data_IF_873864423287
#
_entry.id   IF_873864423287
#
_cell.length_a   1.000
_cell.length_b   1.000
_cell.length_c   1.000
_cell.angle_alpha   90.00
_cell.angle_beta   90.00
_cell.angle_gamma   90.00
#
_symmetry.space_group_name_H-M   'P 1'
#
loop_
_entity.id
_entity.type
_entity.pdbx_description
1 polymer ?
#
# COMPACT_ATOMS: atom_id res chain seq x y z
N UNK A 1 -22.19 -7.67 15.81
CA UNK A 1 -21.48 -6.86 14.97
C UNK A 1 -20.11 -6.26 15.95
N UNK A 2 -20.06 -6.35 17.19
CA UNK A 2 -18.82 -5.63 18.40
C UNK A 2 -17.38 -7.02 18.00
N UNK A 3 -18.04 -8.63 18.07
CA UNK A 3 -16.87 -8.82 17.59
C UNK A 3 -16.27 -9.13 16.26
N UNK A 4 -17.07 -8.95 15.61
CA UNK A 4 -16.91 -8.54 13.74
C UNK A 4 -15.50 -7.71 13.79
N UNK A 5 -15.75 -6.31 14.34
CA UNK A 5 -15.20 -5.63 14.71
C UNK A 5 -13.88 -5.33 15.56
N UNK A 6 -13.70 -6.28 16.45
CA UNK A 6 -12.76 -6.60 17.41
C UNK A 6 -11.60 -7.36 16.63
N UNK A 7 -12.55 -8.23 15.67
CA UNK A 7 -11.11 -9.17 14.95
C UNK A 7 -10.65 -8.64 13.45
N UNK A 8 -11.17 -7.60 13.09
CA UNK A 8 -10.83 -6.95 11.80
C UNK A 8 -9.97 -5.68 12.62
N UNK A 9 -10.41 -4.86 13.72
CA UNK A 9 -9.25 -4.43 14.24
C UNK A 9 -7.98 -4.89 14.40
N UNK A 10 -7.87 -6.11 15.41
CA UNK A 10 -6.91 -6.93 15.31
C UNK A 10 -5.78 -7.59 14.55
N UNK A 11 -6.81 -7.54 13.60
CA UNK A 11 -5.94 -8.58 12.31
C UNK A 11 -5.57 -6.74 11.64
N UNK A 12 -6.01 -5.63 11.35
CA UNK A 12 -5.26 -4.68 10.88
C UNK A 12 -4.02 -4.01 11.55
N UNK A 13 -4.25 -4.01 12.56
CA UNK A 13 -3.20 -4.10 13.88
C UNK A 13 -1.72 -4.97 13.81
N UNK A 14 -2.09 -6.25 13.30
CA UNK A 14 -1.46 -7.51 13.29
C UNK A 14 -0.51 -7.27 11.54
N UNK A 15 -1.06 -6.87 10.53
CA UNK A 15 -1.03 -6.41 9.11
C UNK A 15 0.33 -5.45 9.07
N UNK A 16 -0.04 -4.02 9.94
CA UNK A 16 0.88 -2.80 10.19
C UNK A 16 1.36 -2.93 10.68
N UNK A 17 1.73 -4.19 11.82
CA UNK A 17 3.32 -4.32 12.51
C UNK A 17 4.14 -5.17 11.81
N UNK A 18 3.43 -5.91 11.07
CA UNK A 18 4.70 -7.15 9.94
C UNK A 18 5.44 -6.07 9.45
N UNK A 19 6.99 -6.96 9.80
CA UNK A 19 8.23 -5.95 8.99
C UNK A 19 7.94 -5.78 7.23
N UNK A 20 7.43 -7.08 6.97
CA UNK A 20 7.27 -7.01 5.58
C UNK A 20 6.79 -5.82 4.75
N UNK A 21 5.55 -5.36 5.61
CA UNK A 21 4.54 -4.21 4.90
C UNK A 21 5.60 -3.11 5.69
N UNK A 22 5.88 -2.90 6.41
CA UNK A 22 6.94 -1.79 6.90
C UNK A 22 8.12 -1.41 5.37
N UNK A 23 8.48 -2.87 5.12
CA UNK A 23 9.54 -2.71 3.93
C UNK A 23 9.19 -2.29 2.59
N UNK A 24 7.73 -3.25 1.89
CA UNK A 24 7.31 -2.80 1.21
C UNK A 24 7.01 -1.10 0.60
N UNK A 25 6.32 -0.75 2.15
CA UNK A 25 6.16 0.92 1.87
C UNK A 25 7.80 1.67 1.75
N UNK A 26 8.66 1.32 2.24
CA UNK A 26 9.97 2.09 2.55
C UNK A 26 10.60 1.82 1.06
N UNK A 27 10.67 0.84 0.41
CA UNK A 27 10.52 0.06 -1.11
C UNK A 27 9.73 1.10 -2.13
N UNK A 28 8.93 1.61 -2.07
CA UNK A 28 8.17 2.29 -2.82
C UNK A 28 8.11 3.61 -2.59
N UNK A 29 8.88 4.55 -1.67
CA UNK A 29 9.41 5.36 -0.78
C UNK A 29 10.52 5.72 -1.95
N UNK A 30 11.47 4.44 -1.78
CA UNK A 30 12.74 4.71 -2.27
C UNK A 30 12.83 4.76 -4.42
N UNK A 31 11.21 3.78 -4.17
CA UNK A 31 11.43 3.79 -5.63
C UNK A 31 10.74 5.30 -6.42
N UNK A 32 9.63 5.75 -5.35
CA UNK A 32 9.43 6.89 -5.79
C UNK A 32 10.15 8.74 -5.80
N UNK A 33 11.12 8.32 -4.93
CA UNK A 33 12.42 9.20 -4.51
C UNK A 33 13.40 9.08 -6.02
N UNK A 34 13.75 8.03 -5.74
CA UNK A 34 14.39 7.95 -7.45
C UNK A 34 13.73 8.52 -8.77
N UNK A 35 12.34 8.56 -9.04
CA UNK A 35 12.09 9.10 -10.37
C UNK A 35 12.25 10.49 -10.17
N UNK A 36 12.44 11.27 -8.91
CA UNK A 36 12.71 12.92 -8.75
C UNK A 36 14.12 12.81 -9.51
N UNK A 37 15.09 12.67 -9.74
CA UNK A 37 16.37 12.59 -10.53
C UNK A 37 16.22 12.52 -12.08
N UNK A 38 15.64 10.71 -12.27
CA UNK A 38 15.28 10.64 -13.52
C UNK A 38 14.86 11.46 -14.55
N UNK A 39 13.63 12.49 -14.02
CA UNK A 39 13.14 13.34 -14.46
C UNK A 39 13.39 14.66 -14.91
N UNK A 40 14.45 14.99 -14.26
CA UNK A 40 15.57 15.91 -14.14
C UNK A 40 16.79 15.80 -15.50
N UNK A 41 16.81 14.27 -15.73
CA UNK A 41 17.94 14.23 -17.19
C UNK A 41 17.77 14.20 -18.12
N UNK A 42 16.07 13.63 -18.00
CA UNK A 42 15.22 13.84 -19.54
C UNK A 42 14.88 15.08 -19.95
N UNK A 43 15.16 16.04 -19.19
CA UNK A 43 14.65 17.39 -19.31
C UNK A 43 15.64 18.11 -20.59
N UNK A 44 16.86 17.57 -21.35
CA UNK A 44 17.15 18.44 -22.13
C UNK A 44 16.58 18.82 -23.54
N UNK A 45 15.32 18.02 -23.92
CA UNK A 45 14.54 19.08 -24.87
C UNK A 45 13.44 19.27 -25.19
N UNK A 46 12.93 20.18 -24.59
CA UNK A 46 12.04 21.37 -25.59
C UNK A 46 10.39 21.05 -24.98
N UNK A 47 9.73 20.23 -24.11
CA UNK A 47 8.62 20.36 -23.40
C UNK A 47 8.54 19.84 -22.39
N UNK A 48 8.20 20.76 -21.01
CA UNK A 48 8.11 20.22 -20.06
C UNK A 48 6.34 19.64 -19.62
N UNK A 49 5.61 19.91 -20.70
CA UNK A 49 4.25 18.73 -20.95
C UNK A 49 4.49 17.20 -21.08
N UNK A 50 5.51 16.85 -21.65
CA UNK A 50 6.09 15.94 -22.18
C UNK A 50 6.49 14.57 -20.77
N UNK A 51 7.48 16.00 -19.98
CA UNK A 51 8.15 15.56 -18.45
C UNK A 51 6.77 15.14 -17.87
N UNK A 52 6.06 15.83 -17.81
CA UNK A 52 5.02 15.81 -16.30
C UNK A 52 4.14 14.45 -16.87
N UNK A 53 3.99 14.20 -17.85
CA UNK A 53 2.80 13.19 -18.21
C UNK A 53 3.99 11.87 -18.09
N UNK A 54 5.01 11.71 -18.44
CA UNK A 54 6.10 10.70 -18.31
C UNK A 54 5.98 10.45 -16.89
N UNK A 55 6.61 11.47 -16.00
CA UNK A 55 6.43 11.17 -14.15
C UNK A 55 5.29 10.89 -14.18
N UNK A 56 4.00 11.29 -14.30
CA UNK A 56 2.67 10.47 -13.95
C UNK A 56 2.14 9.28 -14.20
N UNK A 57 2.61 8.80 -15.51
CA UNK A 57 2.56 7.36 -16.07
C UNK A 57 3.62 6.67 -15.02
N UNK A 58 5.03 6.70 -14.97
CA UNK A 58 6.09 5.94 -14.04
C UNK A 58 5.34 5.82 -12.58
N UNK A 59 4.93 7.30 -12.04
CA UNK A 59 4.44 7.58 -10.93
C UNK A 59 3.47 6.81 -10.32
N UNK A 60 2.32 6.65 -11.66
CA UNK A 60 1.55 5.72 -11.18
C UNK A 60 1.39 4.36 -11.58
N UNK A 61 2.26 3.68 -12.31
CA UNK A 61 2.55 2.80 -12.75
C UNK A 61 3.13 2.06 -11.50
N UNK A 62 3.63 2.69 -10.46
CA UNK A 62 4.99 2.38 -9.46
C UNK A 62 3.73 2.20 -8.19
N UNK A 63 2.85 3.03 -8.50
CA UNK A 63 1.79 2.81 -7.09
C UNK A 63 0.77 1.46 -7.78
N UNK A 64 0.46 1.25 -8.56
CA UNK A 64 -0.34 -0.34 -9.15
C UNK A 64 0.86 -1.29 -8.86
N UNK A 65 1.57 -1.11 -9.30
CA UNK A 65 2.36 -2.59 -8.77
C UNK A 65 3.20 -2.37 -7.38
N UNK A 66 2.97 -1.68 -6.20
CA UNK A 66 3.68 -1.42 -5.37
C UNK A 66 1.51 -2.06 -4.48
N UNK A 67 0.81 -1.74 -5.02
CA UNK A 67 -0.62 -1.85 -4.33
C UNK A 67 -0.60 -3.35 -4.31
N UNK A 68 -0.81 -3.70 -5.42
CA UNK A 68 -0.27 -5.26 -5.65
C UNK A 68 0.44 -5.80 -4.90
N UNK A 69 1.49 -5.75 -4.94
CA UNK A 69 2.88 -6.50 -3.91
C UNK A 69 2.25 -6.22 -2.81
N UNK A 70 1.89 -4.98 -2.04
CA UNK A 70 1.68 -4.86 -0.94
C UNK A 70 0.18 -5.71 -0.38
N UNK A 71 -0.97 -6.14 -1.21
CA UNK A 71 -1.87 -6.38 -0.90
C UNK A 71 -1.88 -8.15 -1.24
N UNK A 72 -1.06 -8.40 -2.25
CA UNK A 72 -0.35 -10.09 -1.96
C UNK A 72 0.02 -10.42 -0.67
N UNK A 73 1.01 -10.03 -0.58
CA UNK A 73 1.70 -10.09 0.72
C UNK A 73 1.04 -10.08 2.06
N UNK A 74 0.46 -9.21 2.19
CA UNK A 74 -0.28 -9.00 3.07
C UNK A 74 -1.76 -9.95 3.06
N UNK A 75 -2.33 -10.77 2.53
CA UNK A 75 -3.05 -11.63 2.33
C UNK A 75 -2.22 -12.68 2.52
N UNK A 76 -1.41 -13.23 1.79
CA UNK A 76 -0.14 -14.16 2.07
C UNK A 76 -0.17 -14.22 3.54
N UNK A 77 0.46 -13.63 4.11
CA UNK A 77 0.88 -13.39 5.71
C UNK A 77 -0.64 -13.85 6.46
N UNK A 78 -1.61 -13.29 6.39
CA UNK A 78 -2.70 -13.25 7.30
C UNK A 78 -2.84 -15.15 7.21
N UNK A 79 -2.81 -15.55 5.52
CA UNK A 79 -3.07 -16.79 5.80
C UNK A 79 -2.06 -17.96 6.40
N UNK A 80 -0.67 -17.45 6.63
CA UNK A 80 0.23 -18.29 6.47
C UNK A 80 0.29 -18.41 8.54
N UNK A 81 -0.08 -17.33 8.77
CA UNK A 81 -0.15 -17.16 10.28
C UNK A 81 -1.17 -18.10 10.97
N UNK A 82 -2.33 -17.97 10.30
CA UNK A 82 -3.41 -19.28 10.29
C UNK A 82 -3.63 -20.65 10.18
N UNK A 83 -2.24 -20.75 9.70
CA UNK A 83 -1.79 -22.36 9.85
C UNK A 83 -1.11 -22.52 10.33
N UNK A 84 0.23 -21.75 10.79
CA UNK A 84 1.25 -21.97 12.18
C UNK A 84 0.49 -22.01 13.58
N UNK A 85 -0.68 -20.66 13.66
CA UNK A 85 -0.83 -20.80 15.06
C UNK A 85 -2.17 -21.92 15.27
N UNK A 86 -2.45 -22.62 14.52
CA UNK A 86 -3.68 -23.93 14.99
C UNK A 86 -4.61 -23.40 15.16
N UNK A 87 -4.92 -22.04 14.74
CA UNK A 87 -6.05 -21.43 15.18
C UNK A 87 -7.32 -21.94 14.62
N UNK A 88 -7.23 -22.70 13.61
CA UNK A 88 -8.70 -23.39 12.89
C UNK A 88 -9.34 -24.47 13.70
N UNK A 89 -8.38 -24.82 14.69
CA UNK A 89 -8.97 -25.91 16.02
C UNK A 89 -8.94 -25.52 17.06
N UNK A 90 -8.77 -24.21 17.58
CA UNK A 90 -9.41 -23.46 18.27
C UNK A 90 -11.10 -22.85 18.33
N UNK A 91 -10.88 -22.46 16.77
CA UNK A 91 -12.28 -21.84 16.22
C UNK A 91 -13.31 -22.78 16.70
N UNK A 92 -12.90 -24.46 16.66
CA UNK A 92 -13.99 -25.47 17.00
C UNK A 92 -14.35 -25.65 18.36
N UNK A 93 -13.88 -25.24 19.40
CA UNK A 93 -14.48 -24.64 20.41
C UNK A 93 -15.10 -23.78 21.16
N UNK A 94 -14.99 -22.70 20.06
CA UNK A 94 -15.44 -21.11 20.44
C UNK A 94 -17.06 -21.29 19.12
N UNK A 95 -18.22 -20.91 19.58
CA UNK A 95 -19.40 -20.60 19.05
C UNK A 95 -19.49 -19.56 17.97
N UNK A 96 -18.44 -19.34 17.35
CA UNK A 96 -18.15 -18.12 16.11
C UNK A 96 -17.98 -18.67 14.74
N UNK A 97 -19.15 -18.45 14.23
CA UNK A 97 -19.43 -18.87 12.55
C UNK A 97 -18.23 -18.31 11.53
N UNK A 98 -17.82 -19.78 11.28
CA UNK A 98 -16.61 -19.71 10.06
C UNK A 98 -16.36 -18.31 9.20
N UNK A 99 -17.74 -17.96 8.69
CA UNK A 99 -18.03 -16.89 8.01
C UNK A 99 -17.55 -15.42 8.32
N UNK A 100 -18.21 -15.54 9.88
CA UNK A 100 -18.06 -14.00 10.45
C UNK A 100 -16.34 -13.73 10.94
N UNK A 101 -15.52 -15.32 10.87
CA UNK A 101 -14.21 -15.06 10.98
C UNK A 101 -13.37 -15.14 10.02
N UNK A 102 -13.93 -15.18 8.85
CA UNK A 102 -13.10 -14.62 7.84
C UNK A 102 -13.41 -13.55 7.06
N UNK A 103 -14.56 -12.97 7.34
CA UNK A 103 -14.96 -11.74 7.21
C UNK A 103 -14.13 -10.65 7.15
N UNK A 104 -14.40 -10.89 9.26
CA UNK A 104 -13.14 -9.69 10.16
C UNK A 104 -11.91 -10.08 9.96
N UNK A 105 -11.41 -10.80 9.14
CA UNK A 105 -9.73 -10.91 8.73
C UNK A 105 -9.85 -9.89 7.34
N UNK A 106 -10.68 -10.43 6.88
CA UNK A 106 -10.37 -9.93 5.21
C UNK A 106 -11.23 -8.36 5.38
N UNK A 107 -12.04 -7.56 6.08
CA UNK A 107 -11.84 -6.28 6.45
C UNK A 107 -10.60 -5.75 7.44
N UNK A 108 -9.94 -6.34 8.01
CA UNK A 108 -9.28 -5.83 8.72
C UNK A 108 -7.85 -5.63 7.78
N UNK A 109 -7.43 -7.09 6.44
CA UNK A 109 -6.51 -6.86 5.60
C UNK A 109 -6.84 -5.88 4.76
N UNK A 110 -8.29 -5.81 4.63
CA UNK A 110 -8.55 -4.79 2.99
C UNK A 110 -8.01 -3.35 4.16
N UNK A 111 -8.22 -3.02 4.90
CA UNK A 111 -8.41 -1.83 5.69
C UNK A 111 -6.72 -1.49 5.44
N UNK A 112 -5.96 -2.22 6.03
CA UNK A 112 -4.34 -2.36 6.27
C UNK A 112 -3.95 -2.26 4.27
N UNK A 113 -4.15 -2.32 3.81
CA UNK A 113 -4.04 -2.24 2.72
C UNK A 113 -4.16 -0.76 1.53
N UNK A 114 -5.92 -0.63 2.00
CA UNK A 114 -6.23 1.05 1.65
C UNK A 114 -5.36 2.06 2.24
N UNK A 115 -4.82 2.06 3.26
CA UNK A 115 -4.06 2.82 4.45
C UNK A 115 -3.01 2.74 3.59
N UNK A 116 -1.99 1.60 3.48
CA UNK A 116 -0.52 1.66 2.31
C UNK A 116 -0.95 2.44 0.80
N UNK A 117 -1.91 2.12 0.67
CA UNK A 117 -1.65 2.84 -0.89
C UNK A 117 -2.10 4.28 -0.75
N UNK A 118 -3.05 4.78 0.52
CA UNK A 118 -3.60 6.14 0.42
C UNK A 118 -1.77 6.71 1.02
N UNK A 119 -1.14 6.04 2.16
CA UNK A 119 0.18 6.84 2.50
C UNK A 119 0.85 7.00 0.97
N UNK A 120 0.76 5.96 0.10
CA UNK A 120 2.04 5.84 -1.53
C UNK A 120 1.19 7.10 -1.96
N UNK A 121 0.24 7.03 -1.72
CA UNK A 121 -0.50 7.94 -3.22
C UNK A 121 -0.65 9.61 -2.52
N UNK A 122 -0.20 9.68 -1.61
CA UNK A 122 0.48 11.33 -0.85
C UNK A 122 1.48 11.27 -0.95
N UNK A 123 2.36 10.54 -1.08
CA UNK A 123 3.75 10.53 -0.74
C UNK A 123 4.26 10.87 -2.77
N UNK A 124 3.10 10.26 -3.46
CA UNK A 124 3.35 10.63 -4.91
C UNK A 124 3.10 11.91 -4.88
N UNK A 125 1.76 12.56 -4.20
CA UNK A 125 1.18 13.76 -4.98
C UNK A 125 2.10 14.36 -4.71
N UNK A 126 2.83 14.74 -3.46
CA UNK A 126 3.45 15.37 -2.49
C UNK A 126 5.04 15.47 -3.66
N UNK A 127 5.40 14.53 -4.14
CA UNK A 127 6.47 13.96 -5.21
C UNK A 127 6.29 14.64 -6.28
N UNK A 128 5.46 14.87 -7.11
CA UNK A 128 4.60 15.67 -8.14
C UNK A 128 4.82 16.59 -8.07
N UNK A 129 4.38 17.22 -6.78
CA UNK A 129 4.19 18.88 -6.14
C UNK A 129 5.28 19.45 -6.05
N UNK A 130 6.42 18.46 -5.81
CA UNK A 130 7.35 19.52 -5.33
C UNK A 130 8.76 18.90 -6.57
N UNK A 131 8.53 17.94 -7.01
CA UNK A 131 9.09 18.19 -8.64
C UNK A 131 8.90 19.01 -9.62
N UNK A 132 7.86 19.51 -9.47
CA UNK A 132 7.70 20.33 -10.44
C UNK A 132 8.06 21.55 -10.42
N UNK A 133 9.02 21.87 -11.09
CA UNK A 133 9.45 23.27 -10.98
C UNK A 133 9.14 24.43 -11.59
N UNK A 134 9.28 25.83 -10.42
CA UNK A 134 8.51 26.86 -10.43
C UNK A 134 8.33 27.37 -11.87
N UNK A 135 9.26 27.01 -12.66
CA UNK A 135 9.04 28.27 -14.01
C UNK A 135 7.87 27.84 -14.98
N UNK A 136 7.01 26.65 -14.32
CA UNK A 136 5.96 26.04 -15.58
C UNK A 136 4.83 26.78 -14.85
N UNK A 137 4.58 27.29 -13.53
CA UNK A 137 3.85 28.06 -12.32
C UNK A 137 3.48 29.25 -13.16
N UNK A 138 3.79 30.05 -13.81
CA UNK A 138 3.81 31.62 -14.19
C UNK A 138 2.80 31.71 -15.49
N UNK A 139 1.91 32.20 -15.87
CA UNK A 139 0.97 32.04 -17.46
C UNK A 139 2.04 33.14 -18.15
#
# INVERSE_FOLDING_TARGET
>A
MIRLWAIGRTTFLQTIRQPIYGVLILVTFAMLSMNLPLSGWTSSSDSGRSDQKMMESIGLSTLMVTGLLVAAFSASAALGREIDDKTALTVIAKPVTRATFVTGKFIGVAGAVILAYYLCGLAFLLTVRHGVMPTVRDP
#
